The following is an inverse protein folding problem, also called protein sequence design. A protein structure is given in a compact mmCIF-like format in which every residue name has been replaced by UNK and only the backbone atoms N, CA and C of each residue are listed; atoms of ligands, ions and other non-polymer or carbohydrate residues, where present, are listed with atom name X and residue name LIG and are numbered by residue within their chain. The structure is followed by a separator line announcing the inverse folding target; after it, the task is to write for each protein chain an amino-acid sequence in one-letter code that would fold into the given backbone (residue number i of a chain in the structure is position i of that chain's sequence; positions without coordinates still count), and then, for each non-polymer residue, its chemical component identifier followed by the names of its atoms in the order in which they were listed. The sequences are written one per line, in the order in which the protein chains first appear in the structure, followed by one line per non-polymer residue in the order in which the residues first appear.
data_IF_357650398380
#
_entry.id   IF_357650398380
#
_cell.length_a   1.000
_cell.length_b   1.000
_cell.length_c   1.000
_cell.angle_alpha   90.00
_cell.angle_beta   90.00
_cell.angle_gamma   90.00
#
_symmetry.space_group_name_H-M   'P 1'
#
loop_
_entity.id
_entity.type
_entity.pdbx_description
1 polymer ?
#
# COMPACT_ATOMS: atom_id res chain seq x y z
N UNK A 1 -2.13 32.42 -53.11
CA UNK A 1 -1.92 32.07 -51.25
C UNK A 1 -3.65 31.74 -51.19
N UNK A 2 -3.42 29.94 -51.35
CA UNK A 2 -5.02 28.97 -50.96
C UNK A 2 -4.81 27.59 -49.93
N UNK A 3 -3.81 27.77 -50.34
CA UNK A 3 -3.36 25.89 -49.45
C UNK A 3 -2.69 25.86 -48.72
N UNK A 4 -2.27 26.80 -48.01
CA UNK A 4 -1.44 26.79 -46.35
C UNK A 4 -2.69 27.02 -45.66
N UNK A 5 -4.23 27.17 -45.30
CA UNK A 5 -5.02 27.31 -44.52
C UNK A 5 -5.76 26.49 -44.11
N UNK A 6 -5.24 24.97 -45.11
CA UNK A 6 -5.98 23.61 -44.62
C UNK A 6 -5.08 22.67 -43.68
N UNK A 7 -4.34 22.71 -43.37
CA UNK A 7 -3.37 22.49 -42.50
C UNK A 7 -3.18 22.47 -40.71
N UNK A 8 -3.98 24.17 -40.62
CA UNK A 8 -3.74 24.23 -39.26
C UNK A 8 -5.48 23.63 -38.32
N UNK A 9 -6.00 23.35 -38.43
CA UNK A 9 -7.45 22.74 -38.41
C UNK A 9 -7.17 21.38 -37.73
N UNK A 10 -6.49 20.70 -38.60
CA UNK A 10 -6.26 19.21 -38.00
C UNK A 10 -5.84 18.87 -36.37
N UNK A 11 -5.28 19.86 -35.90
CA UNK A 11 -4.29 20.20 -34.65
C UNK A 11 -4.78 20.20 -33.51
N UNK A 12 -6.11 20.68 -33.15
CA UNK A 12 -6.87 21.13 -32.09
C UNK A 12 -7.69 19.66 -31.56
N UNK A 13 -7.67 18.43 -32.24
CA UNK A 13 -8.62 17.93 -32.05
C UNK A 13 -8.33 16.79 -30.85
N UNK A 14 -7.07 16.28 -30.69
CA UNK A 14 -6.89 14.94 -30.08
C UNK A 14 -6.27 15.34 -28.29
N UNK A 15 -6.99 16.49 -27.49
CA UNK A 15 -6.81 16.34 -25.97
C UNK A 15 -8.51 16.35 -25.52
N UNK A 16 -9.24 15.17 -25.51
CA UNK A 16 -10.08 14.92 -25.20
C UNK A 16 -9.61 13.84 -24.06
N UNK A 17 -9.22 14.61 -22.52
CA UNK A 17 -8.52 14.18 -21.41
C UNK A 17 -10.10 12.97 -20.89
N UNK A 18 -9.81 11.88 -21.26
CA UNK A 18 -11.10 11.30 -20.30
C UNK A 18 -11.01 11.22 -18.85
N UNK A 19 -11.62 12.11 -18.77
CA UNK A 19 -11.71 12.16 -16.88
C UNK A 19 -13.10 11.02 -17.20
N UNK A 20 -12.70 9.63 -16.79
CA UNK A 20 -13.38 8.48 -17.02
C UNK A 20 -14.09 8.70 -15.28
N UNK A 21 -15.18 9.21 -15.29
CA UNK A 21 -16.40 9.59 -13.99
C UNK A 21 -16.26 7.74 -13.37
N UNK A 22 -16.95 7.84 -12.04
CA UNK A 22 -16.81 6.94 -11.39
C UNK A 22 -16.06 6.93 -10.08
N UNK A 23 -16.17 5.65 -9.25
CA UNK A 23 -15.18 5.37 -8.02
C UNK A 23 -13.69 5.22 -8.33
N UNK A 24 -12.94 6.17 -8.22
CA UNK A 24 -11.43 6.00 -7.45
C UNK A 24 -10.48 5.93 -6.52
N UNK A 25 -9.78 4.96 -6.78
CA UNK A 25 -8.99 5.12 -5.45
C UNK A 25 -7.81 5.52 -5.64
N UNK A 26 -6.92 6.06 -4.55
CA UNK A 26 -6.11 6.41 -4.58
C UNK A 26 -4.95 6.42 -3.30
N UNK A 27 -4.16 5.55 -2.86
CA UNK A 27 -3.55 4.78 -1.90
C UNK A 27 -2.79 6.30 -1.40
N UNK A 28 -2.40 6.84 -0.30
CA UNK A 28 -1.10 7.30 0.28
C UNK A 28 0.18 7.23 0.39
N UNK A 29 0.08 5.64 0.34
CA UNK A 29 1.41 4.94 0.75
C UNK A 29 1.85 5.18 -1.37
N UNK A 30 3.25 6.08 -1.33
CA UNK A 30 4.06 6.42 -2.08
C UNK A 30 3.94 4.69 -2.74
N UNK A 31 3.96 4.77 -4.72
CA UNK A 31 4.44 3.35 -5.17
C UNK A 31 3.68 2.20 -4.61
N UNK A 32 1.94 2.67 -3.79
CA UNK A 32 1.66 1.40 -2.96
C UNK A 32 2.58 0.75 -1.91
N UNK A 33 3.71 1.56 -1.45
CA UNK A 33 4.68 0.61 -0.84
C UNK A 33 4.90 1.05 0.33
N UNK A 34 5.14 0.81 1.84
CA UNK A 34 5.40 0.72 3.00
C UNK A 34 6.79 0.10 3.12
N UNK A 35 7.50 1.17 3.63
CA UNK A 35 8.99 0.28 4.08
C UNK A 35 9.22 0.74 5.55
N UNK A 36 9.26 -0.67 6.43
CA UNK A 36 9.37 -0.47 7.95
C UNK A 36 11.20 -0.44 8.24
N UNK A 37 11.95 -0.11 6.99
CA UNK A 37 12.95 -0.53 7.75
C UNK A 37 13.49 -1.91 8.49
N UNK A 38 14.40 -1.30 9.55
CA UNK A 38 14.77 -2.35 10.28
C UNK A 38 13.94 -2.65 11.81
N UNK A 39 12.94 -3.92 11.92
CA UNK A 39 11.82 -4.03 12.77
C UNK A 39 12.74 -5.63 13.90
N UNK A 40 11.71 -5.30 15.35
CA UNK A 40 12.32 -6.78 15.84
C UNK A 40 11.07 -7.26 16.65
N UNK A 41 11.11 -8.02 17.13
CA UNK A 41 9.67 -8.52 17.57
C UNK A 41 9.59 -7.87 19.18
N UNK A 42 10.57 -7.84 19.63
CA UNK A 42 9.90 -6.84 20.73
C UNK A 42 9.82 -5.62 20.90
N UNK A 43 10.15 -4.57 19.56
CA UNK A 43 9.96 -3.54 19.35
C UNK A 43 8.47 -2.92 18.23
N UNK A 44 8.13 -4.06 17.70
CA UNK A 44 6.74 -3.59 16.60
C UNK A 44 6.22 -5.02 17.14
N UNK A 45 4.50 -4.79 16.34
CA UNK A 45 3.26 -5.94 16.49
C UNK A 45 3.36 -6.43 15.24
N UNK A 46 3.80 -6.02 14.13
CA UNK A 46 3.86 -6.78 12.71
C UNK A 46 2.03 -6.47 11.75
N UNK A 47 1.84 -4.75 12.59
CA UNK A 47 0.45 -4.54 11.66
C UNK A 47 1.13 -3.02 11.15
N UNK A 48 0.52 -3.16 9.75
CA UNK A 48 0.96 -2.07 8.84
C UNK A 48 -0.65 -1.70 8.35
N UNK A 49 -0.70 -0.44 8.53
CA UNK A 49 -1.40 0.26 7.91
C UNK A 49 -1.81 0.67 6.71
N UNK A 50 -2.43 0.70 5.61
CA UNK A 50 -2.76 1.37 4.04
C UNK A 50 -3.73 2.07 3.93
N UNK A 51 -3.65 3.82 4.06
CA UNK A 51 -4.68 4.50 4.09
C UNK A 51 -4.65 4.74 2.69
N UNK A 52 -5.79 5.10 1.97
CA UNK A 52 -6.22 5.72 0.48
C UNK A 52 -7.64 6.02 0.59
N UNK A 53 -8.05 7.15 -0.59
CA UNK A 53 -8.76 7.78 -0.37
C UNK A 53 -9.47 7.74 -1.47
N UNK A 54 -11.15 7.95 -1.52
CA UNK A 54 -11.89 7.95 -2.90
C UNK A 54 -11.65 9.46 -3.57
N UNK A 55 -10.89 9.52 -4.88
CA UNK A 55 -10.74 10.70 -5.72
C UNK A 55 -11.79 10.63 -6.53
N UNK A 56 -12.80 9.71 -6.88
CA UNK A 56 -13.88 9.73 -7.90
C UNK A 56 -15.37 10.48 -7.46
N UNK A 57 -16.20 10.56 -7.69
CA UNK A 57 -17.47 11.08 -8.24
C UNK A 57 -18.59 10.02 -7.47
N UNK A 58 -18.33 8.66 -7.35
CA UNK A 58 -19.34 7.97 -6.97
C UNK A 58 -18.61 7.22 -5.87
N UNK A 59 -19.64 6.26 -5.19
CA UNK A 59 -19.25 5.09 -4.04
C UNK A 59 -18.05 3.76 -4.01
N UNK A 60 -16.84 4.21 -3.92
CA UNK A 60 -15.80 2.96 -4.25
C UNK A 60 -15.83 1.78 -2.30
N UNK A 61 -15.79 0.41 -3.39
CA UNK A 61 -16.05 -0.73 -2.52
C UNK A 61 -14.77 -1.00 -2.56
N UNK A 62 -14.65 -1.77 -1.16
CA UNK A 62 -13.49 -2.47 -1.46
C UNK A 62 -13.98 -4.35 -1.55
N UNK A 63 -13.87 -4.98 -2.57
CA UNK A 63 -14.62 -6.20 -2.59
C UNK A 63 -14.07 -7.16 -1.72
N UNK A 64 -12.50 -7.31 -2.10
CA UNK A 64 -11.65 -8.20 -1.53
C UNK A 64 -10.09 -7.81 -1.08
N UNK A 65 -9.59 -8.32 0.25
CA UNK A 65 -8.27 -8.01 0.01
C UNK A 65 -7.59 -9.66 0.33
N UNK A 66 -6.28 -9.95 -0.71
CA UNK A 66 -5.99 -10.88 -0.21
C UNK A 66 -4.52 -11.05 0.07
N UNK A 67 -4.12 -11.69 0.76
CA UNK A 67 -2.22 -11.67 0.96
C UNK A 67 -1.66 -12.62 1.15
N UNK A 68 -0.15 -12.12 0.99
CA UNK A 68 0.73 -13.25 0.34
C UNK A 68 0.79 -14.59 1.91
N UNK A 69 1.20 -15.70 2.21
CA UNK A 69 1.57 -16.57 2.85
C UNK A 69 2.29 -15.94 3.99
N UNK A 70 1.31 -16.18 5.20
CA UNK A 70 1.82 -15.16 6.54
C UNK A 70 1.97 -14.19 6.96
N UNK A 71 0.67 -14.07 5.98
CA UNK A 71 0.07 -12.62 6.81
C UNK A 71 -1.31 -12.74 6.77
N UNK A 72 -2.22 -11.92 7.51
CA UNK A 72 -3.38 -11.93 7.82
C UNK A 72 -4.20 -10.60 7.31
N UNK A 73 -5.39 -10.36 7.17
CA UNK A 73 -5.84 -9.15 6.89
C UNK A 73 -6.56 -9.08 8.04
N UNK A 74 -6.74 -8.54 9.44
CA UNK A 74 -7.32 -8.24 10.64
C UNK A 74 -8.20 -7.30 10.27
N UNK A 75 -8.40 -5.99 9.50
CA UNK A 75 -8.93 -5.07 9.04
C UNK A 75 -9.06 -4.54 7.66
N UNK A 76 -10.34 -4.70 6.89
CA UNK A 76 -10.79 -3.77 5.76
C UNK A 76 -12.44 -2.89 5.95
N UNK A 77 -12.43 -1.94 4.88
CA UNK A 77 -13.74 -1.58 5.09
C UNK A 77 -14.67 -2.45 4.87
N UNK A 78 -15.91 -2.47 5.33
CA UNK A 78 -17.30 -3.27 5.34
C UNK A 78 -18.24 -2.63 4.47
N UNK A 79 -18.57 -0.91 4.95
CA UNK A 79 -19.12 -0.31 3.67
C UNK A 79 -18.16 0.79 2.94
N UNK A 80 -19.33 1.04 2.32
CA UNK A 80 -18.69 2.16 0.68
C UNK A 80 -18.18 3.20 1.19
N UNK A 81 -17.03 3.65 0.63
CA UNK A 81 -16.27 4.82 0.87
C UNK A 81 -16.80 6.00 0.00
N UNK A 82 -17.68 6.78 0.26
CA UNK A 82 -17.98 8.13 -0.04
C UNK A 82 -16.74 8.89 -0.75
N UNK A 83 -17.15 9.93 -1.82
CA UNK A 83 -16.30 10.73 -2.79
C UNK A 83 -15.70 11.69 -1.48
N UNK A 84 -14.13 11.63 -1.74
CA UNK A 84 -13.83 12.77 -0.78
C UNK A 84 -12.86 11.82 0.39
N UNK A 85 -13.79 10.34 0.53
CA UNK A 85 -13.53 10.21 1.96
C UNK A 85 -12.46 9.32 2.02
N UNK A 86 -11.58 8.58 3.28
CA UNK A 86 -10.78 7.75 3.36
C UNK A 86 -11.09 6.79 3.92
N UNK A 87 -10.46 5.43 3.84
CA UNK A 87 -10.45 4.24 4.33
C UNK A 87 -9.27 3.77 4.76
N UNK A 88 -8.91 2.32 4.96
CA UNK A 88 -7.87 2.22 5.73
C UNK A 88 -7.80 0.50 5.95
N UNK A 89 -7.21 0.02 5.69
CA UNK A 89 -6.60 -1.41 5.14
C UNK A 89 -5.44 -1.66 6.52
N UNK A 90 -5.73 -3.01 7.37
CA UNK A 90 -4.68 -2.97 8.15
C UNK A 90 -4.36 -4.04 7.60
N UNK A 91 -3.26 -4.88 8.00
CA UNK A 91 -2.46 -5.82 7.50
C UNK A 91 -1.18 -6.10 8.63
N UNK A 92 -1.57 -7.72 9.22
CA UNK A 92 -0.31 -8.00 10.28
C UNK A 92 0.17 -9.47 9.15
N UNK A 93 1.71 -9.24 9.35
CA UNK A 93 2.42 -10.30 8.67
C UNK A 93 2.93 -10.76 9.71
N UNK A 94 3.53 -11.85 9.70
CA UNK A 94 4.58 -12.95 10.59
C UNK A 94 5.87 -12.31 10.41
N UNK A 95 6.50 -11.87 11.45
CA UNK A 95 7.72 -10.97 12.00
C UNK A 95 8.76 -11.88 11.98
N UNK A 96 9.12 -13.26 11.26
CA UNK A 96 10.12 -13.79 10.98
C UNK A 96 11.37 -13.53 10.52
N UNK A 97 12.35 -13.36 11.40
CA UNK A 97 13.46 -12.71 10.91
C UNK A 97 14.04 -13.39 9.49
N UNK A 98 14.79 -11.87 8.90
CA UNK A 98 14.93 -11.73 7.58
C UNK A 98 13.86 -10.79 6.40
N UNK A 99 14.07 -10.71 5.30
CA UNK A 99 14.16 -9.57 4.36
C UNK A 99 12.04 -9.58 4.57
N UNK A 100 11.44 -8.55 4.65
CA UNK A 100 10.53 -8.26 4.42
C UNK A 100 9.98 -8.26 2.92
N UNK A 101 8.97 -8.89 2.41
CA UNK A 101 8.80 -8.93 0.50
C UNK A 101 7.43 -9.24 1.01
N UNK A 102 6.54 -8.63 1.26
CA UNK A 102 5.03 -9.11 1.53
C UNK A 102 4.49 -8.17 0.06
N UNK A 103 3.23 -8.99 -0.17
CA UNK A 103 2.56 -8.48 -0.87
C UNK A 103 1.16 -8.24 -0.88
N UNK A 104 -0.25 -7.71 -0.86
CA UNK A 104 -1.23 -7.67 -0.40
C UNK A 104 -2.26 -6.99 -2.03
N UNK A 105 -2.90 -8.01 -1.98
CA UNK A 105 -3.69 -7.76 -3.11
C UNK A 105 -5.28 -6.74 -3.05
N UNK A 106 -5.70 -5.71 -3.73
CA UNK A 106 -6.72 -5.38 -2.97
C UNK A 106 -7.77 -5.44 -4.54
N UNK A 107 -8.83 -5.75 -4.07
CA UNK A 107 -9.79 -5.65 -5.29
C UNK A 107 -10.88 -4.73 -5.19
N UNK A 108 -10.97 -3.80 -5.97
CA UNK A 108 -12.26 -3.03 -5.64
C UNK A 108 -12.76 -2.92 -7.14
N UNK A 109 -13.59 -1.95 -7.18
CA UNK A 109 -14.86 -1.13 -8.07
C UNK A 109 -14.28 0.31 -9.06
N UNK A 110 -12.90 0.36 -8.40
CA UNK A 110 -12.11 1.37 -8.60
C UNK A 110 -12.20 1.68 -10.84
N UNK A 111 -12.60 2.76 -10.92
CA UNK A 111 -12.43 2.35 -12.69
C UNK A 111 -10.94 3.37 -13.33
N UNK A 112 -10.11 3.64 -12.00
CA UNK A 112 -8.89 3.87 -12.48
C UNK A 112 -8.07 2.94 -12.12
N UNK A 113 -8.53 1.83 -11.97
CA UNK A 113 -7.25 0.93 -11.91
C UNK A 113 -8.10 -0.57 -12.64
N UNK A 114 -6.76 -0.93 -13.71
CA UNK A 114 -6.83 -1.88 -14.99
C UNK A 114 -7.56 -3.54 -14.32
N UNK A 115 -8.41 -4.06 -14.42
CA UNK A 115 -8.91 -5.15 -13.66
C UNK A 115 -9.55 -5.29 -12.40
N UNK A 116 -9.31 -3.73 -11.53
CA UNK A 116 -9.66 -3.51 -10.28
C UNK A 116 -8.96 -4.30 -8.91
N UNK A 117 -7.60 -4.55 -9.57
CA UNK A 117 -6.87 -5.44 -8.48
C UNK A 117 -5.73 -4.53 -8.22
N UNK A 118 -5.15 -4.09 -7.02
CA UNK A 118 -4.27 -3.08 -6.71
C UNK A 118 -3.28 -3.89 -6.15
N UNK A 119 -2.22 -4.18 -6.33
CA UNK A 119 -0.86 -5.12 -5.21
C UNK A 119 -0.44 -3.86 -4.69
N UNK A 120 -0.55 -3.43 -3.07
CA UNK A 120 0.32 -3.33 -2.26
C UNK A 120 1.27 -4.01 -1.52
N UNK A 121 2.61 -3.08 -1.64
CA UNK A 121 3.81 -3.95 -0.68
C UNK A 121 4.40 -3.44 0.10
N UNK A 122 4.58 -4.37 0.95
CA UNK A 122 5.20 -4.28 2.81
C UNK A 122 6.63 -4.44 2.45
N UNK A 123 7.91 -4.25 2.46
CA UNK A 123 9.10 -4.10 2.98
C UNK A 123 9.80 -3.37 4.33
N UNK A 124 10.85 -4.14 4.43
CA UNK A 124 11.96 -3.79 5.58
C UNK A 124 12.84 -5.25 5.95
N UNK A 125 13.11 -5.25 7.24
CA UNK A 125 14.04 -6.45 7.32
C UNK A 125 13.86 -6.54 8.84
N UNK A 126 13.07 -8.18 9.46
CA UNK A 126 13.14 -8.26 10.87
C UNK A 126 14.66 -8.72 11.33
N UNK A 127 14.96 -8.12 12.16
CA UNK A 127 16.31 -8.50 13.04
C UNK A 127 15.92 -9.60 14.31
N UNK A 128 16.37 -10.88 14.61
CA UNK A 128 16.16 -11.06 15.94
C UNK A 128 17.54 -10.51 16.40
N UNK A 129 16.93 -10.02 18.16
CA UNK A 129 17.77 -9.67 18.69
C UNK A 129 18.46 -10.56 19.32
N UNK A 130 19.83 -10.39 19.51
CA UNK A 130 20.90 -11.80 20.29
C UNK A 130 20.80 -11.16 21.53
N UNK A 131 19.68 -12.20 22.52
CA UNK A 131 19.65 -12.21 24.08
C UNK A 131 21.44 -11.79 24.49
N UNK A 132 21.74 -10.91 24.91
CA UNK A 132 22.68 -10.27 25.51
C UNK A 132 22.57 -11.23 26.79
N UNK A 133 22.92 -12.25 26.81
CA UNK A 133 23.40 -12.75 28.13
C UNK A 133 23.75 -12.32 29.37
N UNK A 134 22.91 -11.96 29.96
CA UNK A 134 23.13 -11.13 31.33
C UNK A 134 24.49 -11.80 32.29
N UNK A 135 24.51 -13.18 32.29
CA UNK A 135 25.60 -13.74 32.75
C UNK A 135 27.51 -13.33 32.53
N UNK A 136 27.54 -13.28 30.88
CA UNK A 136 28.83 -12.62 30.53
C UNK A 136 28.98 -11.32 31.67
N UNK A 137 28.06 -10.34 31.73
CA UNK A 137 28.39 -9.28 31.45
C UNK A 137 29.01 -9.11 33.96
N UNK A 138 28.36 -10.44 34.03
CA UNK A 138 28.48 -10.53 35.42
C UNK A 138 30.01 -11.08 35.75
N UNK A 139 30.56 -12.08 34.97
CA UNK A 139 31.41 -12.65 35.25
C UNK A 139 32.69 -11.38 35.08
N UNK A 140 32.96 -10.72 33.93
CA UNK A 140 33.55 -9.49 33.84
C UNK A 140 33.24 -8.62 34.89
N UNK A 141 32.59 -8.26 35.32
CA UNK A 141 32.38 -7.29 37.00
C UNK A 141 33.92 -7.95 37.91
N UNK A 142 33.47 -9.59 38.32
CA UNK A 142 33.77 -10.20 39.45
C UNK A 142 35.23 -9.99 38.98
N UNK A 143 35.77 -10.54 38.01
CA UNK A 143 37.35 -10.69 37.29
C UNK A 143 38.31 -9.18 37.66
N UNK A 144 37.78 -8.27 37.69
CA UNK A 144 38.33 -7.04 38.10
C UNK A 144 38.11 -6.10 39.15
#
# INVERSE_FOLDING_TARGET
MKRTLFLAVFMVFSIVGFSQSGPKIEFMAKDNTIDYGTVSKESDNGIRSFEFKNTGDAPLKIINVQSTCGCTVPSKPTEDIMPGKTGKIDVKYNMNPGAIRKTITVESNAVNVEGGKIALKIKGEVIAKKEVNLMEKKKSIIEK
#
